data_IF_369799171583
#
_entry.id   IF_369799171583
#
_cell.length_a   1.000
_cell.length_b   1.000
_cell.length_c   1.000
_cell.angle_alpha   90.00
_cell.angle_beta   90.00
_cell.angle_gamma   90.00
#
_symmetry.space_group_name_H-M   'P 1'
#
loop_
_entity.id
_entity.type
_entity.pdbx_description
1 polymer ?
#
# COMPACT_ATOMS: atom_id res chain seq x y z
N UNK A 1 7.05 -8.16 -10.47
CA UNK A 1 8.91 -8.84 -10.72
C UNK A 1 9.08 -9.84 -9.54
N UNK A 2 9.30 -9.43 -8.18
CA UNK A 2 10.04 -10.85 -7.58
C UNK A 2 9.04 -11.87 -7.30
N UNK A 3 7.85 -12.28 -7.36
CA UNK A 3 7.17 -13.78 -7.04
C UNK A 3 7.66 -13.91 -8.74
N UNK A 4 7.47 -13.10 -9.87
CA UNK A 4 7.23 -13.89 -10.94
C UNK A 4 8.80 -14.15 -11.37
N UNK A 5 9.96 -13.57 -10.94
CA UNK A 5 11.57 -14.09 -10.95
C UNK A 5 12.15 -15.64 -9.75
N UNK A 6 11.12 -15.26 -8.22
CA UNK A 6 10.94 -16.42 -7.78
C UNK A 6 10.35 -17.71 -8.28
N UNK A 7 9.28 -18.03 -9.39
CA UNK A 7 8.82 -18.73 -9.75
C UNK A 7 9.94 -19.74 -10.87
N UNK A 8 10.60 -18.28 -11.45
CA UNK A 8 11.46 -19.17 -12.71
C UNK A 8 12.31 -19.96 -11.81
N UNK A 9 13.04 -19.38 -10.85
CA UNK A 9 14.00 -20.29 -9.92
C UNK A 9 13.42 -21.18 -8.72
N UNK A 10 12.16 -21.70 -8.69
CA UNK A 10 11.39 -22.65 -8.12
C UNK A 10 10.96 -22.30 -6.96
N UNK A 11 11.57 -20.88 -6.72
CA UNK A 11 10.80 -20.65 -5.05
C UNK A 11 8.94 -20.00 -5.49
N UNK A 12 8.32 -20.10 -4.58
CA UNK A 12 6.87 -19.69 -4.04
C UNK A 12 7.03 -18.83 -2.70
N UNK A 13 7.15 -17.31 -3.35
CA UNK A 13 7.16 -16.03 -2.55
C UNK A 13 5.84 -15.88 -2.36
N UNK A 14 5.26 -15.25 -1.21
CA UNK A 14 3.59 -15.07 -0.90
C UNK A 14 3.27 -13.49 -1.51
N UNK A 15 2.42 -13.48 -1.55
CA UNK A 15 2.02 -12.22 -2.19
C UNK A 15 1.83 -11.06 -0.69
N UNK A 16 2.48 -10.35 -1.11
CA UNK A 16 3.03 -8.81 0.06
C UNK A 16 1.76 -7.85 -0.50
N UNK A 17 1.15 -7.45 -1.10
CA UNK A 17 -0.04 -6.76 -0.98
C UNK A 17 -1.14 -7.30 -2.19
N UNK A 18 -2.24 -6.69 -0.79
CA UNK A 18 -4.09 -7.85 -1.34
C UNK A 18 -4.59 -6.33 -1.45
N UNK A 19 -4.79 -5.53 -2.60
CA UNK A 19 -5.86 -4.64 -3.11
C UNK A 19 -5.80 -3.76 -1.54
N UNK A 20 -4.58 -3.15 -0.87
CA UNK A 20 -4.83 -2.36 0.40
C UNK A 20 -5.90 -1.25 0.32
N UNK A 21 -5.91 -0.95 -0.66
CA UNK A 21 -6.85 0.36 -0.88
C UNK A 21 -8.54 0.03 -0.54
N UNK A 22 -8.86 -0.76 -0.65
CA UNK A 22 -10.24 -1.11 -0.75
C UNK A 22 -10.34 -1.42 1.26
N UNK A 23 -9.33 -1.35 1.92
CA UNK A 23 -9.27 -1.70 3.15
C UNK A 23 -10.55 -0.65 3.70
N UNK A 24 -11.36 -1.09 5.10
CA UNK A 24 -12.80 -0.71 5.53
C UNK A 24 -11.85 -0.43 7.05
N UNK A 25 -10.52 -0.39 7.51
CA UNK A 25 -10.09 -0.11 8.69
C UNK A 25 -8.46 -0.44 8.70
N UNK A 26 -7.33 0.24 9.53
CA UNK A 26 -6.37 0.17 9.47
C UNK A 26 -5.76 -1.08 10.16
N UNK A 27 -6.06 -2.13 10.16
CA UNK A 27 -6.12 -3.71 10.83
C UNK A 27 -6.24 -4.22 9.42
N UNK A 28 -7.45 -3.77 8.76
CA UNK A 28 -7.68 -4.58 7.32
C UNK A 28 -6.05 -4.04 6.52
N UNK A 29 -6.04 -3.03 6.52
CA UNK A 29 -5.04 -2.65 5.09
C UNK A 29 -3.68 -3.14 5.88
N UNK A 30 -2.85 -2.99 7.10
CA UNK A 30 -2.05 -3.68 7.27
C UNK A 30 -1.66 -5.31 7.21
N UNK A 31 -2.45 -5.80 7.36
CA UNK A 31 -3.08 -7.04 6.77
C UNK A 31 -2.67 -7.41 5.10
N UNK A 32 -3.06 -6.30 4.35
CA UNK A 32 -3.19 -6.42 2.88
C UNK A 32 -1.92 -5.47 2.58
N UNK A 33 -1.02 -5.16 2.97
CA UNK A 33 -0.15 -3.99 2.84
C UNK A 33 1.08 -4.52 3.63
N UNK A 34 2.41 -5.18 2.49
CA UNK A 34 3.44 -5.11 3.09
C UNK A 34 3.49 -6.74 4.45
N UNK A 35 2.96 -7.71 3.69
CA UNK A 35 2.06 -8.91 4.33
C UNK A 35 3.62 -9.62 4.30
N UNK A 36 4.45 -9.43 3.97
CA UNK A 36 5.62 -10.12 4.51
C UNK A 36 6.30 -9.48 5.75
N UNK A 37 6.40 -8.04 5.37
CA UNK A 37 6.98 -7.44 6.14
C UNK A 37 6.34 -7.55 7.75
N UNK A 38 4.77 -7.57 7.24
CA UNK A 38 3.76 -7.40 8.85
C UNK A 38 3.85 -8.74 9.60
N UNK A 39 4.26 -9.68 8.65
CA UNK A 39 4.22 -11.26 9.35
C UNK A 39 5.43 -11.64 9.71
N UNK A 40 6.43 -10.72 9.48
CA UNK A 40 7.71 -10.84 10.27
C UNK A 40 8.29 -10.05 11.52
N UNK A 41 7.51 -8.81 11.47
CA UNK A 41 7.40 -8.41 12.80
C UNK A 41 6.11 -8.31 13.71
N UNK A 42 5.10 -9.31 13.37
CA UNK A 42 4.17 -10.31 14.26
C UNK A 42 4.96 -11.69 14.75
N UNK A 43 5.59 -12.61 14.15
CA UNK A 43 6.14 -13.70 14.32
C UNK A 43 7.09 -13.44 14.77
N UNK A 44 8.02 -12.72 14.90
CA UNK A 44 9.37 -12.13 15.65
C UNK A 44 9.36 -11.68 16.78
N UNK A 45 8.72 -10.52 16.68
CA UNK A 45 8.35 -9.11 17.58
C UNK A 45 7.22 -9.12 18.19
N UNK A 46 5.99 -9.12 17.58
CA UNK A 46 4.84 -8.95 18.78
C UNK A 46 4.28 -10.32 19.20
N UNK A 47 4.54 -11.68 18.64
CA UNK A 47 4.53 -12.73 19.33
C UNK A 47 5.55 -13.17 20.43
N UNK A 48 6.68 -12.74 20.32
CA UNK A 48 7.51 -12.69 21.34
C UNK A 48 7.20 -11.99 22.68
N UNK A 49 6.59 -10.79 22.14
CA UNK A 49 6.55 -9.62 23.50
C UNK A 49 5.21 -9.98 24.11
N UNK A 50 4.78 -11.52 24.07
CA UNK A 50 3.46 -11.78 24.26
C UNK A 50 2.29 -12.20 23.74
N UNK A 51 2.31 -10.84 22.53
CA UNK A 51 1.53 -10.58 21.70
C UNK A 51 -0.02 -10.30 22.57
N UNK A 52 -0.77 -10.97 21.55
CA UNK A 52 -2.66 -11.13 22.15
C UNK A 52 -3.01 -11.28 23.38
N UNK A 53 -2.22 -12.79 23.94
CA UNK A 53 -2.15 -13.61 24.96
C UNK A 53 -1.76 -13.21 26.45
N UNK A 54 -0.60 -12.72 26.26
CA UNK A 54 0.15 -12.25 27.95
C UNK A 54 0.91 -11.32 27.75
N UNK A 55 0.67 -10.41 28.44
CA UNK A 55 1.08 -9.08 28.55
C UNK A 55 0.17 -7.73 28.05
N UNK A 56 1.03 -6.34 28.02
CA UNK A 56 -0.63 -5.53 27.67
C UNK A 56 0.01 -5.38 25.47
N UNK A 57 -1.11 -5.59 25.05
CA UNK A 57 -1.42 -5.61 24.05
C UNK A 57 -0.85 -4.26 23.18
N UNK A 58 -1.29 -3.03 24.36
CA UNK A 58 -1.19 -2.18 23.55
C UNK A 58 0.21 -1.36 23.56
N UNK A 59 0.63 -1.74 24.56
CA UNK A 59 2.27 -1.66 24.33
C UNK A 59 2.70 -2.42 23.16
N UNK A 60 2.62 -3.26 23.20
CA UNK A 60 3.32 -4.23 22.27
C UNK A 60 2.57 -3.66 21.09
N UNK A 61 2.01 -3.49 20.44
CA UNK A 61 1.44 -2.54 19.49
C UNK A 61 2.40 -1.06 18.74
N UNK A 62 2.13 -0.62 19.98
CA UNK A 62 3.19 0.47 19.73
C UNK A 62 5.09 0.14 19.81
N UNK A 63 5.43 -0.75 20.00
CA UNK A 63 6.45 -1.60 19.82
C UNK A 63 6.81 -2.05 18.54
N UNK A 64 6.20 -2.16 18.13
CA UNK A 64 6.23 -3.09 16.99
C UNK A 64 5.90 -2.02 15.84
N UNK A 65 5.45 -1.13 16.12
CA UNK A 65 5.04 -0.35 14.83
C UNK A 65 6.19 1.16 15.34
N UNK A 66 7.05 1.50 16.26
CA UNK A 66 7.82 1.93 16.67
C UNK A 66 9.10 1.60 15.79
N UNK A 67 9.50 -0.09 16.21
CA UNK A 67 10.24 -0.73 15.74
C UNK A 67 10.10 -0.80 14.14
N UNK A 68 9.25 -0.86 13.13
CA UNK A 68 8.52 -0.90 11.87
C UNK A 68 9.10 0.49 11.74
N UNK A 69 8.48 1.96 12.09
CA UNK A 69 9.20 3.09 11.85
C UNK A 69 11.20 3.33 11.35
N UNK A 70 11.34 2.69 12.91
CA UNK A 70 12.98 2.78 12.49
C UNK A 70 13.95 1.81 11.88
N UNK A 71 13.01 0.63 11.29
CA UNK A 71 13.24 0.01 10.48
C UNK A 71 13.34 0.53 8.96
N UNK A 72 12.41 1.80 8.51
CA UNK A 72 12.50 2.47 7.51
C UNK A 72 13.42 3.72 7.66
N UNK A 73 13.46 4.23 8.48
CA UNK A 73 14.97 4.96 8.87
C UNK A 73 15.07 5.75 9.95
N UNK A 74 15.87 6.72 10.33
CA UNK A 74 16.43 7.04 11.93
C UNK A 74 16.30 8.99 11.76
N UNK A 75 15.68 9.26 10.83
CA UNK A 75 14.56 10.81 10.89
C UNK A 75 13.38 10.42 11.87
N UNK A 76 12.93 11.24 12.53
CA UNK A 76 11.47 11.80 13.52
C UNK A 76 10.24 11.40 12.84
N UNK A 77 10.34 11.79 11.48
CA UNK A 77 9.37 11.36 10.99
C UNK A 77 8.96 9.96 10.36
N UNK A 78 9.88 9.46 10.23
CA UNK A 78 9.89 7.73 10.25
C UNK A 78 9.08 7.21 11.90
N UNK A 79 9.47 7.93 13.09
CA UNK A 79 8.99 7.43 14.23
C UNK A 79 7.62 7.77 14.96
N UNK A 80 7.64 8.89 13.93
CA UNK A 80 5.89 9.68 14.07
C UNK A 80 4.91 8.74 13.46
N UNK A 81 5.24 8.20 12.02
CA UNK A 81 4.94 7.45 10.95
C UNK A 81 4.10 5.92 11.62
N UNK A 82 5.14 5.75 12.58
CA UNK A 82 5.04 4.50 12.98
C UNK A 82 3.92 4.72 14.23
N UNK A 83 4.28 5.45 15.19
CA UNK A 83 3.15 5.82 15.94
C UNK A 83 2.08 6.42 15.56
N UNK A 84 1.92 7.14 14.49
CA UNK A 84 0.54 7.38 13.81
C UNK A 84 -0.24 5.67 13.47
N UNK A 85 0.47 4.69 13.09
CA UNK A 85 -0.63 3.70 12.54
C UNK A 85 -0.70 2.80 13.94
N UNK A 86 0.41 2.57 15.24
CA UNK A 86 0.14 2.28 16.03
C UNK A 86 -0.88 2.62 16.97
N UNK A 87 -0.82 4.39 16.85
CA UNK A 87 -1.92 4.82 17.52
C UNK A 87 -3.74 4.55 17.12
N UNK A 88 -3.53 4.65 15.94
CA UNK A 88 -4.66 4.30 15.08
C UNK A 88 -5.46 2.20 15.46
N UNK A 89 -4.62 1.58 15.43
CA UNK A 89 -4.39 0.25 15.80
C UNK A 89 -5.36 0.19 17.29
N UNK A 90 -4.66 0.65 18.35
CA UNK A 90 -4.93 0.77 19.09
C UNK A 90 -6.47 1.56 19.56
N UNK A 91 -6.74 2.88 18.79
CA UNK A 91 -8.24 3.11 18.76
C UNK A 91 -9.12 2.58 18.25
N UNK A 92 -8.75 1.80 17.17
CA UNK A 92 -9.84 0.87 16.57
C UNK A 92 -10.22 -0.38 17.43
N UNK A 93 -9.31 -0.93 17.84
CA UNK A 93 -9.47 -2.16 19.04
C UNK A 93 -10.17 -1.59 20.14
N UNK A 94 -10.07 -0.30 20.68
CA UNK A 94 -10.72 0.57 21.88
C UNK A 94 -11.82 -0.08 21.59
N UNK A 95 -12.40 1.31 20.35
CA UNK A 95 -13.40 1.38 19.91
C UNK A 95 -14.50 0.15 19.59
N UNK A 96 -13.45 -1.20 19.07
CA UNK A 96 -14.37 -1.98 18.81
C UNK A 96 -14.42 -3.16 19.86
N UNK A 97 -14.21 -2.69 20.73
CA UNK A 97 -15.01 -3.91 22.38
C UNK A 97 -15.63 -2.48 22.98
N UNK A 98 -15.79 -1.11 23.00
CA UNK A 98 -16.58 -0.50 23.23
C UNK A 98 -17.76 -0.94 22.95
N UNK A 99 -17.77 -0.46 21.70
CA UNK A 99 -18.96 -0.56 20.37
C UNK A 99 -18.77 -1.77 19.34
N UNK A 100 -19.37 -3.23 20.26
CA UNK A 100 -19.34 -3.92 19.36
C UNK A 100 -20.67 -4.40 18.52
N UNK A 101 -21.38 -3.91 18.53
CA UNK A 101 -22.91 -3.31 17.27
C UNK A 101 -23.36 -2.40 16.93
N UNK A 102 -22.14 -0.98 16.40
CA UNK A 102 -21.97 -0.11 15.85
C UNK A 102 -22.45 -0.57 14.50
N UNK A 103 -22.90 -0.04 13.59
CA UNK A 103 -23.19 -0.66 12.37
C UNK A 103 -22.89 0.96 11.66
N UNK A 104 -21.69 1.36 11.06
CA UNK A 104 -21.10 2.29 10.65
C UNK A 104 -20.85 1.87 8.89
N UNK A 105 -21.70 2.56 8.37
CA UNK A 105 -21.58 2.38 6.67
C UNK A 105 -20.29 2.12 6.63
N UNK A 106 -20.42 0.99 5.34
CA UNK A 106 -18.53 0.96 4.47
C UNK A 106 -18.21 2.28 4.19
N UNK A 107 -18.76 2.78 3.30
CA UNK A 107 -18.14 4.36 2.70
C UNK A 107 -17.42 4.89 3.95
N UNK A 108 -18.01 5.21 5.26
CA UNK A 108 -17.50 6.14 6.18
C UNK A 108 -15.98 5.36 6.94
N UNK A 109 -16.48 4.10 6.95
CA UNK A 109 -15.03 3.15 7.36
C UNK A 109 -13.70 3.29 5.90
N UNK A 110 -14.30 3.43 4.95
CA UNK A 110 -13.14 2.72 4.10
C UNK A 110 -12.57 4.63 4.10
N UNK A 111 -13.33 5.81 3.99
CA UNK A 111 -13.44 6.89 4.20
C UNK A 111 -12.11 7.39 5.19
N UNK A 112 -12.53 6.71 6.36
CA UNK A 112 -11.94 7.14 7.57
C UNK A 112 -10.38 6.43 7.38
N UNK A 113 -10.64 4.86 6.97
CA UNK A 113 -9.28 4.80 6.33
C UNK A 113 -7.87 4.83 5.98
N UNK A 114 -8.76 5.32 4.47
CA UNK A 114 -8.22 6.10 3.59
C UNK A 114 -7.75 7.75 4.06
N UNK A 115 -7.97 8.25 4.87
CA UNK A 115 -7.77 9.78 5.40
C UNK A 115 -6.56 9.18 6.38
N UNK A 116 -6.66 8.40 7.25
CA UNK A 116 -5.65 8.07 8.00
C UNK A 116 -3.98 7.09 7.15
N UNK A 117 -4.57 6.30 6.24
CA UNK A 117 -3.58 6.30 5.24
C UNK A 117 -2.92 6.90 4.62
N UNK A 118 -3.68 8.31 3.87
CA UNK A 118 -2.99 9.67 3.14
C UNK A 118 -2.06 10.51 4.04
N UNK A 119 -2.53 10.33 5.40
CA UNK A 119 -2.06 11.44 6.21
C UNK A 119 -0.52 10.46 6.57
N UNK A 120 -0.88 9.25 6.98
CA UNK A 120 0.29 8.50 7.15
C UNK A 120 1.31 8.40 5.95
N UNK A 121 0.60 8.65 4.39
CA UNK A 121 1.69 8.53 3.74
C UNK A 121 2.80 9.90 3.58
N UNK A 122 1.82 11.18 3.62
CA UNK A 122 2.55 12.54 3.86
C UNK A 122 4.14 12.50 4.71
N UNK A 123 4.00 11.94 6.28
CA UNK A 123 4.72 11.49 6.88
C UNK A 123 6.18 10.79 6.50
N UNK A 124 5.04 9.46 6.28
CA UNK A 124 6.52 9.04 5.31
C UNK A 124 7.25 8.64 4.24
N UNK A 125 7.09 9.67 3.38
CA UNK A 125 7.40 10.32 1.87
C UNK A 125 8.02 11.69 1.91
N UNK A 126 8.01 12.60 3.58
CA UNK A 126 8.70 13.72 3.57
C UNK A 126 9.54 13.98 3.94
N UNK A 127 11.05 14.73 3.60
CA UNK A 127 12.24 14.54 3.68
C UNK A 127 12.48 15.23 5.12
N UNK A 128 11.22 15.15 6.09
CA UNK A 128 11.74 15.32 7.09
C UNK A 128 10.14 16.26 8.13
N UNK A 129 10.32 16.49 9.37
CA UNK A 129 8.85 16.48 10.03
C UNK A 129 8.24 17.88 9.77
N UNK A 130 9.17 19.00 9.77
CA UNK A 130 8.75 20.63 9.18
C UNK A 130 8.45 20.13 7.70
N UNK A 131 8.68 19.74 6.74
CA UNK A 131 8.10 19.63 5.39
C UNK A 131 7.02 18.94 5.57
N UNK A 132 6.72 17.95 6.49
CA UNK A 132 5.29 16.96 6.45
C UNK A 132 4.16 17.71 6.98
N UNK A 133 4.50 19.08 7.88
CA UNK A 133 3.72 19.21 8.34
C UNK A 133 3.37 20.68 7.77
N UNK A 134 3.83 21.14 7.17
CA UNK A 134 3.97 22.37 6.41
C UNK A 134 2.93 21.39 5.35
N UNK A 135 3.20 20.15 4.46
CA UNK A 135 2.71 19.60 3.33
C UNK A 135 1.03 19.27 4.27
N UNK A 136 1.29 18.60 5.22
CA UNK A 136 -0.29 18.73 5.79
C UNK A 136 -0.99 19.85 5.88
N UNK A 137 -0.81 20.67 6.14
CA UNK A 137 -1.46 22.09 6.20
C UNK A 137 -2.06 22.74 5.53
N UNK A 138 -0.85 22.19 3.95
CA UNK A 138 -1.47 23.02 2.46
C UNK A 138 -2.80 22.08 2.00
N UNK A 139 -2.37 20.36 2.50
CA UNK A 139 -3.07 19.69 1.93
C UNK A 139 -4.93 19.91 2.47
N UNK A 140 -4.68 20.65 3.97
CA UNK A 140 -6.06 21.31 4.25
C UNK A 140 -6.46 22.85 4.10
N UNK A 141 -5.94 23.27 2.96
CA UNK A 141 -5.62 24.83 2.60
C UNK A 141 -5.36 25.69 3.44
N UNK A 142 -4.38 25.17 4.46
CA UNK A 142 -3.73 26.32 5.45
C UNK A 142 -2.56 26.77 4.57
N UNK A 143 -2.32 27.93 4.47
CA UNK A 143 -0.99 28.65 4.26
C UNK A 143 -1.10 28.85 2.53
N UNK A 144 -2.26 28.40 1.78
CA UNK A 144 -2.57 27.99 0.20
C UNK A 144 -2.40 29.64 -0.58
N UNK A 145 -2.09 30.29 -1.09
CA UNK A 145 -1.47 31.82 -1.60
C UNK A 145 -2.78 31.91 -2.80
N UNK A 146 -3.69 30.56 -3.23
CA UNK A 146 -4.23 30.91 -4.20
C UNK A 146 -4.53 28.96 -4.80
N UNK A 147 -5.97 29.20 -5.84
CA UNK A 147 -6.07 27.75 -6.57
C UNK A 147 -4.89 27.94 -7.59
N UNK A 148 -4.14 26.45 -7.88
CA UNK A 148 -3.84 26.84 -8.99
C UNK A 148 -4.46 25.37 -10.18
N UNK A 149 -4.89 25.86 -11.80
CA UNK A 149 -5.45 25.63 -12.71
C UNK A 149 -5.52 23.67 -12.50
N UNK A 150 -6.45 23.14 -12.83
CA UNK A 150 -6.20 21.72 -12.58
C UNK A 150 -4.89 21.22 -13.82
N UNK A 151 -5.16 21.62 -14.98
CA UNK A 151 -4.57 21.39 -16.13
C UNK A 151 -3.30 21.49 -15.90
N UNK A 152 -2.41 22.15 -15.21
CA UNK A 152 -1.35 22.21 -14.65
C UNK A 152 -0.77 21.14 -14.15
N UNK A 153 -1.48 20.38 -13.34
CA UNK A 153 -1.03 18.89 -12.73
C UNK A 153 -1.87 17.78 -13.66
N UNK A 154 -2.86 17.79 -13.86
CA UNK A 154 -4.06 16.88 -14.92
C UNK A 154 -3.67 16.87 -16.18
N UNK A 155 -2.14 16.19 -16.72
CA UNK A 155 -2.82 15.53 -18.40
C UNK A 155 -3.42 14.81 -18.44
N UNK A 156 -3.86 14.76 -20.15
CA UNK A 156 -4.47 13.17 -20.84
C UNK A 156 -3.57 12.46 -20.05
N UNK A 157 -2.42 12.02 -19.98
CA UNK A 157 -1.30 10.88 -19.65
C UNK A 157 -1.80 10.44 -18.65
N UNK A 158 -1.60 11.23 -17.80
CA UNK A 158 -1.59 11.34 -16.31
C UNK A 158 -3.07 11.32 -15.75
N UNK A 159 -4.22 11.17 -16.32
CA UNK A 159 -5.70 11.02 -16.38
C UNK A 159 -5.64 9.46 -16.43
N UNK A 160 -4.90 9.01 -17.82
CA UNK A 160 -5.57 7.70 -18.30
C UNK A 160 -4.46 6.70 -17.23
N UNK A 161 -3.22 7.26 -16.94
CA UNK A 161 -2.41 6.30 -15.63
C UNK A 161 -3.22 6.26 -14.67
N UNK A 162 -3.37 7.09 -14.02
CA UNK A 162 -4.74 7.27 -12.37
C UNK A 162 -5.68 6.18 -12.86
N UNK A 163 -6.46 6.64 -13.99
CA UNK A 163 -7.87 5.99 -14.24
C UNK A 163 -7.55 4.08 -14.11
N UNK A 164 -6.45 3.99 -15.27
CA UNK A 164 -5.89 2.56 -15.18
C UNK A 164 -5.32 1.86 -13.70
N UNK A 165 -4.31 2.60 -12.81
CA UNK A 165 -4.20 2.58 -11.57
C UNK A 165 -4.82 2.31 -10.31
N UNK A 166 -6.21 3.09 -10.78
CA UNK A 166 -7.63 2.98 -9.99
C UNK A 166 -7.52 1.31 -9.98
N UNK A 167 -8.28 1.37 -11.13
CA UNK A 167 -8.95 -0.09 -11.66
C UNK A 167 -8.15 -1.09 -11.26
N UNK A 168 -6.63 -1.07 -11.68
CA UNK A 168 -6.08 -2.16 -11.27
C UNK A 168 -6.14 -2.53 -9.61
N UNK A 169 -5.82 -1.16 -8.85
CA UNK A 169 -6.31 -1.67 -7.22
C UNK A 169 -6.93 -2.10 -6.86
N UNK A 170 -8.11 -2.57 -7.59
CA UNK A 170 -8.94 -3.12 -7.08
C UNK A 170 -9.33 -4.62 -8.00
N UNK A 171 -10.19 -5.53 -7.48
CA UNK A 171 -10.29 -6.74 -7.54
C UNK A 171 -10.63 -7.64 -8.59
N UNK A 172 -10.55 -6.70 -9.86
CA UNK A 172 -11.05 -6.31 -11.43
C UNK A 172 -10.99 -7.62 -11.66
N UNK A 173 -9.73 -8.60 -12.00
CA UNK A 173 -9.88 -9.80 -12.03
C UNK A 173 -10.72 -10.95 -11.72
N UNK A 174 -11.30 -10.95 -10.41
CA UNK A 174 -11.61 -11.68 -9.77
C UNK A 174 -13.68 -11.56 -10.44
N UNK A 175 -14.18 -10.56 -11.01
CA UNK A 175 -15.26 -10.23 -11.78
C UNK A 175 -15.22 -10.90 -13.02
N UNK A 176 -14.10 -11.46 -13.88
CA UNK A 176 -14.29 -11.83 -15.04
C UNK A 176 -13.77 -13.25 -14.62
N UNK A 177 -13.26 -13.74 -13.91
CA UNK A 177 -12.80 -15.10 -13.47
C UNK A 177 -13.89 -15.83 -13.58
N UNK A 178 -15.21 -15.76 -13.25
CA UNK A 178 -16.39 -16.26 -13.37
C UNK A 178 -17.01 -16.53 -14.31
N UNK A 179 -16.52 -15.82 -15.47
CA UNK A 179 -16.74 -15.71 -16.87
C UNK A 179 -15.86 -16.52 -17.69
N UNK A 180 -14.78 -16.93 -17.33
CA UNK A 180 -14.26 -17.89 -18.12
C UNK A 180 -14.95 -19.11 -18.47
N UNK A 181 -15.03 -19.49 -20.10
CA UNK A 181 -15.66 -20.22 -20.68
C UNK A 181 -14.18 -20.89 -20.91
N UNK A 182 -14.34 -22.27 -20.74
CA UNK A 182 -13.30 -23.29 -21.34
C UNK A 182 -12.68 -22.71 -22.61
N UNK A 183 -11.65 -23.24 -22.72
CA UNK A 183 -10.75 -22.36 -23.95
C UNK A 183 -11.24 -23.44 -25.18
N UNK A 184 -12.06 -22.55 -26.20
CA UNK A 184 -12.48 -23.38 -27.47
C UNK A 184 -11.33 -24.20 -28.35
N UNK A 185 -10.30 -23.37 -28.02
CA UNK A 185 -8.73 -23.91 -29.37
C UNK A 185 -7.97 -23.97 -28.61
N UNK A 186 -6.93 -24.59 -27.29
CA UNK A 186 -6.35 -24.96 -26.25
C UNK A 186 -4.83 -24.60 -27.08
N UNK A 187 -4.93 -25.20 -27.86
CA UNK A 187 -3.19 -24.89 -28.63
C UNK A 187 -3.35 -23.30 -29.46
N UNK A 188 -4.65 -22.29 -30.28
CA UNK A 188 -4.31 -21.32 -30.54
C UNK A 188 -4.17 -20.34 -29.66
N UNK A 189 -4.94 -20.58 -28.55
CA UNK A 189 -5.27 -19.46 -27.24
C UNK A 189 -3.87 -19.67 -26.72
N UNK A 190 -3.56 -20.75 -26.26
CA UNK A 190 -2.04 -20.64 -25.91
C UNK A 190 -0.54 -19.81 -26.67
N UNK A 191 -0.94 -19.65 -28.60
CA UNK A 191 0.04 -19.06 -29.19
C UNK A 191 0.08 -17.65 -29.24
N UNK A 192 -1.41 -17.34 -28.62
CA UNK A 192 -1.60 -15.99 -28.90
C UNK A 192 -1.41 -15.57 -27.81
N UNK A 193 -1.80 -16.04 -26.83
CA UNK A 193 -1.32 -15.43 -25.21
C UNK A 193 0.25 -15.66 -25.14
N UNK A 194 0.87 -16.35 -25.55
CA UNK A 194 2.61 -16.20 -25.70
C UNK A 194 2.84 -15.26 -26.63
N UNK A 195 2.31 -14.98 -28.00
CA UNK A 195 2.46 -13.88 -28.79
C UNK A 195 2.31 -12.29 -27.83
N UNK A 196 1.03 -12.49 -27.10
CA UNK A 196 0.64 -11.45 -26.36
C UNK A 196 1.79 -10.64 -25.20
N UNK A 197 2.40 -11.95 -24.50
CA UNK A 197 3.56 -12.28 -23.38
C UNK A 197 4.61 -11.17 -24.35
N UNK A 198 4.75 -11.58 -25.32
CA UNK A 198 6.20 -11.69 -26.08
C UNK A 198 6.54 -9.73 -26.54
N UNK A 199 5.10 -9.64 -26.98
CA UNK A 199 4.61 -8.08 -27.85
C UNK A 199 4.83 -6.94 -25.83
N UNK A 200 4.36 -7.26 -25.02
CA UNK A 200 4.57 -6.80 -23.83
C UNK A 200 6.17 -6.69 -23.31
N UNK A 201 6.52 -7.79 -23.59
CA UNK A 201 7.99 -7.73 -23.08
C UNK A 201 8.60 -7.00 -24.14
N UNK A 202 8.94 -6.93 -25.24
CA UNK A 202 9.18 -5.74 -26.20
C UNK A 202 8.92 -4.32 -25.81
N UNK A 203 7.58 -4.15 -26.01
CA UNK A 203 7.45 -2.60 -25.48
C UNK A 203 7.59 -2.35 -23.94
N UNK A 204 7.48 -3.46 -22.97
CA UNK A 204 8.86 -2.74 -21.99
C UNK A 204 9.99 -2.45 -21.85
N UNK A 205 10.45 -3.37 -22.81
CA UNK A 205 12.44 -3.06 -23.00
C UNK A 205 12.14 -2.14 -23.95
N UNK A 206 11.65 -1.91 -24.89
CA UNK A 206 11.43 -0.42 -25.59
C UNK A 206 10.96 0.91 -24.73
N UNK A 207 10.50 0.73 -23.73
CA UNK A 207 9.91 1.94 -22.43
C UNK A 207 11.06 2.22 -21.64
N UNK A 208 12.06 1.04 -20.98
CA UNK A 208 13.00 1.28 -20.26
C UNK A 208 13.94 1.86 -20.77
N UNK A 209 14.17 1.60 -21.78
CA UNK A 209 15.79 2.69 -22.45
C UNK A 209 15.29 3.76 -22.68
N UNK A 210 14.18 4.38 -23.25
CA UNK A 210 13.35 5.62 -23.03
C UNK A 210 13.93 6.60 -21.98
N UNK A 211 13.29 5.57 -20.66
CA UNK A 211 14.18 6.32 -18.87
C UNK A 211 15.39 6.39 -18.61
N UNK A 212 15.70 7.59 -19.00
CA UNK A 212 17.37 7.66 -19.12
C UNK A 212 17.58 7.93 -17.36
N UNK A 213 18.48 7.34 -16.73
CA UNK A 213 19.19 7.60 -15.23
C UNK A 213 17.90 7.49 -14.35
N UNK A 214 17.02 6.25 -13.45
CA UNK A 214 17.33 6.68 -12.14
C UNK A 214 18.16 5.66 -11.40
N UNK A 215 18.78 6.11 -10.78
CA UNK A 215 19.98 6.05 -9.97
C UNK A 215 18.89 4.82 -8.75
N UNK A 216 19.42 3.71 -8.44
CA UNK A 216 18.90 2.76 -7.42
C UNK A 216 18.15 3.12 -6.20
N UNK A 217 17.54 2.84 -5.95
CA UNK A 217 16.89 3.78 -4.55
C UNK A 217 17.49 3.46 -3.00
N UNK A 218 18.54 2.41 -3.23
CA UNK A 218 19.30 2.58 -1.87
C UNK A 218 20.37 2.75 -2.15
N UNK A 219 20.47 3.81 -3.23
CA UNK A 219 22.14 4.96 -3.05
C UNK A 219 21.35 6.50 -2.95
N UNK A 220 20.40 6.57 -2.84
CA UNK A 220 19.83 7.88 -2.98
C UNK A 220 19.63 8.22 -1.25
N UNK A 221 20.18 7.89 -0.56
CA UNK A 221 19.81 8.41 0.91
C UNK A 221 21.16 9.41 1.10
#
# INVERSE_FOLDING_TARGET
MAIGLGRMFGFDFTENFNFPYISSSIKEFWRRWHISLSSWFRDYLYIPLGGSRRGNTYVNLIIVFLATGLWHGADWHFIFWGLWYGIFLILERILGKKFPQAKVPYPLKWLYAMLVVVVGWVLFRSPGMEFAGTYLATMFGFGASGAYPLDMFVSPLSACVFTFGVLFAMPVRSLFEKKRKPLRHPVLDSVLEGCLVLALLVASIMLVQGSTQSSFIYFQF
#
